data_IF_505263004851
#
_entry.id   IF_505263004851
#
_cell.length_a   1.000
_cell.length_b   1.000
_cell.length_c   1.000
_cell.angle_alpha   90.00
_cell.angle_beta   90.00
_cell.angle_gamma   90.00
#
_symmetry.space_group_name_H-M   'P 1'
#
loop_
_entity.id
_entity.type
_entity.pdbx_description
1 polymer ?
#
# COMPACT_ATOMS: atom_id res chain seq x y z
N UNK A 1 -27.58 -34.00 -41.84
CA UNK A 1 -27.03 -32.77 -40.95
C UNK A 1 -27.72 -32.47 -39.84
N UNK A 2 -27.05 -32.70 -38.78
CA UNK A 2 -27.90 -31.50 -37.31
C UNK A 2 -26.50 -31.02 -36.60
N UNK A 3 -26.34 -29.56 -36.44
CA UNK A 3 -25.62 -29.21 -35.52
C UNK A 3 -25.84 -28.81 -34.56
N UNK A 4 -25.29 -29.39 -33.84
CA UNK A 4 -25.28 -29.45 -32.25
C UNK A 4 -25.11 -27.89 -32.41
N UNK A 5 -25.61 -27.31 -31.41
CA UNK A 5 -25.85 -25.71 -31.26
C UNK A 5 -25.47 -26.03 -29.55
N UNK A 6 -24.15 -25.49 -29.95
CA UNK A 6 -23.87 -25.40 -28.62
C UNK A 6 -24.16 -24.40 -27.85
N UNK A 7 -24.81 -24.34 -26.76
CA UNK A 7 -25.49 -23.38 -25.85
C UNK A 7 -24.31 -22.51 -25.40
N UNK A 8 -24.56 -21.06 -25.60
CA UNK A 8 -23.70 -19.98 -25.04
C UNK A 8 -24.07 -19.49 -23.81
N UNK A 9 -23.56 -20.36 -22.73
CA UNK A 9 -23.62 -20.22 -21.26
C UNK A 9 -23.06 -18.66 -21.18
N UNK A 10 -23.62 -17.64 -21.10
CA UNK A 10 -23.22 -16.77 -20.60
C UNK A 10 -22.97 -16.86 -19.27
N UNK A 11 -21.45 -17.21 -19.38
CA UNK A 11 -20.91 -17.03 -17.56
C UNK A 11 -21.05 -15.68 -16.86
N UNK A 12 -22.23 -15.28 -16.04
CA UNK A 12 -22.45 -14.18 -15.18
C UNK A 12 -21.46 -13.58 -14.30
N UNK A 13 -21.05 -12.08 -14.99
CA UNK A 13 -19.62 -11.29 -14.44
C UNK A 13 -20.17 -11.25 -12.64
N UNK A 14 -18.68 -11.75 -12.33
CA UNK A 14 -19.24 -12.47 -10.75
C UNK A 14 -19.38 -10.57 -10.11
N UNK A 15 -20.50 -10.00 -9.73
CA UNK A 15 -20.79 -8.74 -9.56
C UNK A 15 -20.24 -8.50 -8.07
N UNK A 16 -19.63 -9.57 -7.10
CA UNK A 16 -19.03 -9.22 -5.80
C UNK A 16 -17.23 -9.38 -6.33
N UNK A 17 -16.86 -8.27 -6.47
CA UNK A 17 -15.13 -7.97 -5.97
C UNK A 17 -15.73 -8.55 -4.34
N UNK A 18 -14.55 -10.23 -5.02
CA UNK A 18 -14.17 -10.80 -3.91
C UNK A 18 -13.13 -10.12 -3.05
N UNK A 19 -13.82 -9.77 -1.50
CA UNK A 19 -13.19 -9.30 -0.93
C UNK A 19 -12.16 -9.43 -0.57
N UNK A 20 -10.76 -8.79 -0.97
CA UNK A 20 -9.31 -9.21 -0.88
C UNK A 20 -9.03 -9.59 0.88
N UNK A 21 -8.81 -11.08 1.01
CA UNK A 21 -8.41 -11.48 2.35
C UNK A 21 -7.43 -10.60 3.11
N UNK A 22 -7.71 -10.10 3.84
CA UNK A 22 -6.63 -9.51 4.89
C UNK A 22 -5.60 -9.99 5.53
N UNK A 23 -4.38 -8.85 4.78
CA UNK A 23 -2.68 -9.98 4.87
C UNK A 23 -1.92 -9.49 6.15
N UNK A 24 -3.13 -8.45 7.10
CA UNK A 24 -2.36 -7.85 8.52
C UNK A 24 -3.08 -8.57 9.64
N UNK A 25 -2.35 -8.71 10.60
CA UNK A 25 -3.51 -8.82 11.63
C UNK A 25 -2.70 -7.81 12.53
N UNK A 26 -3.49 -7.67 13.84
CA UNK A 26 -3.15 -6.94 14.94
C UNK A 26 -1.68 -5.64 14.95
N UNK A 27 -0.81 -6.70 15.25
CA UNK A 27 0.23 -6.67 15.29
C UNK A 27 1.35 -5.36 14.38
N UNK A 28 0.68 -6.33 12.85
CA UNK A 28 0.98 -5.59 11.68
C UNK A 28 0.61 -3.85 11.48
N UNK A 29 -0.60 -3.91 12.02
CA UNK A 29 -1.69 -2.83 12.39
C UNK A 29 -0.35 -1.79 13.09
N UNK A 30 0.00 -2.21 14.26
CA UNK A 30 0.24 -1.33 15.11
C UNK A 30 2.18 -1.27 14.76
N UNK A 31 2.34 -1.58 14.45
CA UNK A 31 3.93 -1.10 13.02
C UNK A 31 3.63 -0.33 12.19
N UNK A 32 2.79 -0.73 11.26
CA UNK A 32 2.42 0.15 10.78
C UNK A 32 2.05 1.79 10.93
N UNK A 33 1.32 1.86 11.60
CA UNK A 33 1.06 3.08 12.73
C UNK A 33 2.64 3.62 13.49
N UNK A 34 3.22 2.71 14.18
CA UNK A 34 4.33 3.08 14.58
C UNK A 34 5.22 3.71 13.45
N UNK A 35 5.28 3.45 12.18
CA UNK A 35 5.97 3.93 11.07
C UNK A 35 5.46 5.11 10.86
N UNK A 36 4.02 4.78 10.24
CA UNK A 36 4.02 6.54 9.84
C UNK A 36 3.58 7.43 10.81
N UNK A 37 3.35 7.32 12.46
CA UNK A 37 4.24 8.54 13.31
C UNK A 37 5.55 8.61 13.06
N UNK A 38 6.47 7.80 13.05
CA UNK A 38 8.07 7.85 12.44
C UNK A 38 8.51 9.10 11.34
N UNK A 39 7.65 8.90 10.33
CA UNK A 39 7.80 9.72 8.89
C UNK A 39 6.92 10.99 9.21
N UNK A 40 5.94 11.00 9.94
CA UNK A 40 5.58 11.98 10.05
C UNK A 40 6.06 12.84 10.56
N UNK A 41 6.81 12.82 12.01
CA UNK A 41 7.80 13.45 11.99
C UNK A 41 9.35 13.99 11.46
N UNK A 42 9.71 13.16 10.65
CA UNK A 42 10.76 13.31 9.68
C UNK A 42 10.08 14.13 8.61
N UNK A 43 8.93 13.95 8.26
CA UNK A 43 8.13 14.91 7.22
C UNK A 43 7.79 16.57 7.61
N UNK A 44 7.72 16.80 9.03
CA UNK A 44 7.69 18.13 9.23
C UNK A 44 9.20 18.16 9.56
N UNK A 45 10.06 17.68 10.02
CA UNK A 45 11.28 18.38 10.54
C UNK A 45 11.82 18.87 8.58
N UNK A 46 11.50 18.20 7.87
CA UNK A 46 12.08 18.37 6.94
C UNK A 46 11.71 19.41 6.24
N UNK A 47 10.21 20.31 6.45
CA UNK A 47 9.39 21.41 5.86
C UNK A 47 10.67 22.70 6.36
N UNK A 48 10.90 22.73 7.50
CA UNK A 48 11.38 24.17 8.18
C UNK A 48 13.16 23.94 7.57
N UNK A 49 13.60 23.32 7.23
CA UNK A 49 14.77 22.97 6.55
C UNK A 49 15.96 22.79 7.70
N UNK A 50 14.94 22.17 8.92
CA UNK A 50 16.31 22.10 9.87
C UNK A 50 16.54 20.53 10.12
N UNK A 51 15.69 19.67 9.29
CA UNK A 51 16.11 18.34 8.89
C UNK A 51 17.61 17.92 9.35
N UNK A 52 18.38 18.29 9.93
CA UNK A 52 20.03 17.12 9.93
C UNK A 52 19.43 16.01 9.09
N UNK A 53 18.83 15.69 7.98
CA UNK A 53 19.18 14.62 7.63
C UNK A 53 20.36 13.90 7.45
N UNK A 54 20.11 12.74 7.61
CA UNK A 54 21.30 11.68 7.33
C UNK A 54 22.41 12.86 6.74
N UNK A 55 21.75 12.71 5.51
CA UNK A 55 22.54 13.19 3.67
C UNK A 55 23.29 14.41 4.21
N UNK A 56 22.69 15.79 5.30
CA UNK A 56 22.83 16.92 5.16
C UNK A 56 23.89 16.95 6.55
N UNK A 57 24.16 16.01 7.89
CA UNK A 57 25.28 15.14 8.04
C UNK A 57 26.12 15.43 7.76
N UNK A 58 25.83 14.43 6.49
CA UNK A 58 26.98 13.71 5.98
C UNK A 58 27.53 14.63 4.60
N UNK A 59 27.11 15.56 4.11
CA UNK A 59 27.65 16.88 3.19
C UNK A 59 27.72 18.03 4.08
N UNK A 60 27.64 18.19 5.56
CA UNK A 60 28.15 19.45 6.37
C UNK A 60 29.63 18.89 6.94
N UNK A 61 30.42 17.80 6.62
CA UNK A 61 31.76 17.46 6.90
C UNK A 61 32.88 17.17 6.12
N UNK A 62 32.54 17.41 4.27
CA UNK A 62 33.36 17.61 3.64
C UNK A 62 33.34 19.38 3.40
#
# INVERSE_FOLDING_TARGET
MNKARKSKTVIPFPTARRSRKRVGGALADARADALRTRFSKVSEASKTGDASTPLKRLLKRL
#
